data_IF_775290686456
#
_entry.id   IF_775290686456
#
_cell.length_a   1.000
_cell.length_b   1.000
_cell.length_c   1.000
_cell.angle_alpha   90.00
_cell.angle_beta   90.00
_cell.angle_gamma   90.00
#
_symmetry.space_group_name_H-M   'P 1'
#
loop_
_entity.id
_entity.type
_entity.pdbx_description
1 polymer ?
#
# COMPACT_ATOMS: atom_id res chain seq x y z
N UNK A 1 3.52 -22.26 -40.90
CA UNK A 1 2.53 -21.97 -39.90
C UNK A 1 3.08 -21.29 -38.25
N UNK A 2 2.92 -19.79 -38.57
CA UNK A 2 3.44 -19.33 -37.60
C UNK A 2 2.27 -19.33 -36.05
N UNK A 3 2.85 -20.31 -35.14
CA UNK A 3 2.05 -20.55 -33.93
C UNK A 3 2.14 -19.17 -33.01
N UNK A 4 0.71 -18.71 -33.37
CA UNK A 4 0.26 -17.60 -32.13
C UNK A 4 0.43 -18.65 -30.72
N UNK A 5 1.84 -18.64 -30.02
CA UNK A 5 1.22 -18.62 -28.68
C UNK A 5 1.14 -17.60 -27.74
N UNK A 6 -0.61 -17.33 -27.47
CA UNK A 6 -0.89 -16.85 -26.64
C UNK A 6 -0.32 -15.63 -25.53
N UNK A 7 -0.86 -15.20 -25.31
CA UNK A 7 0.02 -14.25 -23.92
C UNK A 7 -0.57 -14.59 -22.90
N UNK A 8 0.13 -15.51 -21.87
CA UNK A 8 -1.00 -16.36 -21.21
C UNK A 8 -0.40 -16.36 -20.07
N UNK A 9 0.40 -15.18 -19.91
CA UNK A 9 0.59 -15.03 -18.06
C UNK A 9 0.49 -13.33 -18.11
N UNK A 10 0.40 -13.17 -16.97
CA UNK A 10 0.68 -11.46 -16.21
C UNK A 10 1.78 -11.22 -16.38
N UNK A 11 2.75 -12.43 -16.38
CA UNK A 11 4.23 -11.70 -16.79
C UNK A 11 4.67 -11.15 -18.03
N UNK A 12 4.04 -12.11 -18.72
CA UNK A 12 4.39 -11.41 -20.06
C UNK A 12 3.90 -10.25 -20.77
N UNK A 13 2.56 -9.87 -20.06
CA UNK A 13 1.65 -8.47 -19.99
C UNK A 13 2.93 -7.60 -19.72
N UNK A 14 3.49 -7.65 -18.65
CA UNK A 14 4.06 -6.75 -17.88
C UNK A 14 5.56 -6.11 -18.54
N UNK A 15 5.89 -7.37 -19.09
CA UNK A 15 7.20 -7.61 -20.17
C UNK A 15 7.39 -6.83 -21.30
N UNK A 16 5.99 -7.26 -21.80
CA UNK A 16 5.73 -6.25 -23.42
C UNK A 16 5.42 -5.06 -23.08
N UNK A 17 4.84 -4.65 -21.72
CA UNK A 17 5.18 -2.98 -21.25
C UNK A 17 6.27 -2.17 -20.50
N UNK A 18 7.27 -3.28 -20.28
CA UNK A 18 8.06 -2.88 -19.96
C UNK A 18 7.79 -2.53 -18.13
N UNK A 19 6.78 -2.83 -17.63
CA UNK A 19 6.22 -2.38 -16.36
C UNK A 19 7.25 -3.58 -15.53
N UNK A 20 7.39 -3.32 -14.14
CA UNK A 20 7.63 -4.47 -13.14
C UNK A 20 6.97 -4.02 -11.79
N UNK A 21 7.01 -5.24 -11.17
CA UNK A 21 6.79 -4.28 -9.71
C UNK A 21 7.80 -3.94 -8.85
N UNK A 22 7.60 -3.68 -8.20
CA UNK A 22 8.44 -2.93 -6.78
C UNK A 22 9.27 -4.16 -6.62
N UNK A 23 8.49 -5.17 -5.58
CA UNK A 23 9.47 -6.43 -5.30
C UNK A 23 10.21 -7.22 -6.57
N UNK A 24 10.08 -7.12 -8.14
CA UNK A 24 10.98 -7.40 -9.00
C UNK A 24 12.13 -6.88 -8.83
N UNK A 25 12.12 -5.29 -9.06
CA UNK A 25 12.84 -4.00 -9.11
C UNK A 25 13.69 -4.32 -8.10
N UNK A 26 13.31 -4.21 -6.56
CA UNK A 26 14.02 -4.39 -5.71
C UNK A 26 15.13 -5.90 -5.43
N UNK A 27 14.52 -6.55 -6.31
CA UNK A 27 15.66 -8.00 -5.95
C UNK A 27 16.11 -8.15 -7.41
N UNK A 28 16.53 -7.36 -8.28
CA UNK A 28 16.80 -6.34 -9.25
C UNK A 28 18.00 -5.95 -9.32
N UNK A 29 18.03 -4.90 -8.90
CA UNK A 29 18.89 -3.21 -8.61
C UNK A 29 19.35 -3.19 -7.29
N UNK A 30 18.16 -4.15 -6.21
CA UNK A 30 18.62 -3.65 -4.38
C UNK A 30 18.18 -2.63 -4.52
N UNK A 31 18.70 -2.07 -2.77
CA UNK A 31 18.12 -0.72 -2.59
C UNK A 31 17.89 0.44 -3.30
N UNK A 32 16.62 1.21 -3.21
CA UNK A 32 16.46 2.26 -3.46
C UNK A 32 17.20 3.71 -2.70
N UNK A 33 17.82 4.85 -3.68
CA UNK A 33 18.15 6.03 -2.82
C UNK A 33 17.28 6.43 -2.10
N UNK A 34 17.04 7.32 -1.22
CA UNK A 34 16.19 8.10 -0.75
C UNK A 34 15.65 9.06 -1.90
N UNK A 35 15.91 9.74 -2.38
CA UNK A 35 15.35 10.20 -4.23
C UNK A 35 14.42 9.57 -4.38
N UNK A 36 14.62 8.59 -5.02
CA UNK A 36 14.15 7.56 -5.58
C UNK A 36 12.85 7.05 -4.56
N UNK A 37 13.12 6.47 -4.09
CA UNK A 37 12.12 5.82 -2.65
C UNK A 37 11.19 7.00 -2.14
N UNK A 38 11.41 8.82 -2.07
CA UNK A 38 10.60 9.75 -1.82
C UNK A 38 9.68 9.72 -3.21
N UNK A 39 9.91 9.35 -4.63
CA UNK A 39 9.30 9.68 -5.42
C UNK A 39 8.36 8.15 -5.55
N UNK A 40 8.85 7.10 -4.89
CA UNK A 40 7.36 5.84 -5.52
C UNK A 40 6.75 6.23 -4.24
N UNK A 41 7.05 6.78 -3.10
CA UNK A 41 6.48 7.08 -1.81
C UNK A 41 5.33 7.85 -1.39
N UNK A 42 5.42 8.88 -2.40
CA UNK A 42 4.63 10.34 -3.10
C UNK A 42 3.50 9.80 -3.34
N UNK A 43 3.52 8.96 -4.90
CA UNK A 43 2.70 8.51 -5.90
C UNK A 43 2.16 7.22 -5.14
N UNK A 44 2.50 6.50 -4.61
CA UNK A 44 1.78 5.40 -3.18
C UNK A 44 0.74 6.21 -2.42
N UNK A 45 1.15 7.19 -1.94
CA UNK A 45 0.45 7.81 -0.73
C UNK A 45 -0.37 8.76 -1.48
N UNK A 46 -0.78 8.95 -2.18
CA UNK A 46 -1.48 9.58 -3.11
C UNK A 46 -2.80 8.80 -3.41
N UNK A 47 -2.67 7.71 -4.04
CA UNK A 47 -3.36 6.48 -4.33
C UNK A 47 -4.17 6.41 -2.77
N UNK A 48 -3.56 6.25 -1.59
CA UNK A 48 -4.01 5.45 -0.20
C UNK A 48 -5.09 6.78 0.22
N UNK A 49 -4.54 8.04 0.38
CA UNK A 49 -4.94 8.70 0.56
C UNK A 49 -6.75 9.35 -0.21
N UNK A 50 -6.27 9.26 -1.34
CA UNK A 50 -7.52 8.93 -2.13
C UNK A 50 -8.89 7.69 -1.69
N UNK A 51 -8.72 6.48 -1.43
CA UNK A 51 -9.23 5.35 -0.87
C UNK A 51 -9.29 5.97 0.26
N UNK A 52 -9.41 5.97 1.41
CA UNK A 52 -9.23 7.13 2.96
C UNK A 52 -10.62 7.95 2.46
N UNK A 53 -10.02 8.91 1.77
CA UNK A 53 -11.50 9.83 1.59
C UNK A 53 -12.67 8.65 1.13
N UNK A 54 -12.22 7.96 0.78
CA UNK A 54 -13.49 7.17 -0.04
C UNK A 54 -14.27 6.30 1.24
N UNK A 55 -13.84 6.54 2.70
CA UNK A 55 -14.16 5.74 3.47
C UNK A 55 -13.22 3.83 2.94
N UNK A 56 -12.38 3.55 2.49
CA UNK A 56 -11.88 2.40 2.28
C UNK A 56 -10.45 2.64 2.63
N UNK A 57 -10.35 0.99 2.75
CA UNK A 57 -8.64 0.93 3.47
C UNK A 57 -8.47 0.06 2.12
N UNK A 58 -6.62 0.11 1.93
CA UNK A 58 -5.71 -0.99 0.69
C UNK A 58 -5.60 -2.15 1.78
N UNK A 59 -5.26 -2.23 3.04
CA UNK A 59 -5.14 -3.22 3.89
C UNK A 59 -4.44 -4.06 3.45
N UNK A 60 -3.66 -3.85 2.61
CA UNK A 60 -2.32 -4.54 1.60
C UNK A 60 -1.21 -4.16 0.45
N UNK A 61 -0.46 -3.50 1.04
CA UNK A 61 0.55 -2.09 0.78
C UNK A 61 1.75 -3.25 0.59
N UNK A 62 1.97 -3.53 -0.21
CA UNK A 62 3.45 -4.28 -0.27
C UNK A 62 4.31 -4.17 -1.38
N UNK A 63 5.20 -4.64 -2.21
CA UNK A 63 5.78 -3.89 -2.84
C UNK A 63 5.45 -5.47 -4.46
N UNK A 64 4.90 -6.33 -3.92
CA UNK A 64 3.80 -6.96 -4.79
C UNK A 64 2.89 -6.26 -5.68
N UNK A 65 2.93 -5.32 -5.10
CA UNK A 65 1.50 -4.81 -5.38
C UNK A 65 1.45 -3.10 -6.02
N UNK A 66 3.14 -2.58 -5.71
CA UNK A 66 3.48 -1.40 -6.42
C UNK A 66 4.32 -1.77 -7.82
N UNK A 67 3.48 -1.51 -8.93
CA UNK A 67 3.94 -1.47 -10.20
C UNK A 67 5.18 -0.01 -10.35
N UNK A 68 6.09 -0.32 -10.97
CA UNK A 68 7.16 0.17 -11.15
C UNK A 68 7.29 0.44 -12.86
N UNK A 69 6.43 1.84 -13.13
CA UNK A 69 6.76 1.94 -15.16
C UNK A 69 7.92 2.23 -15.04
N UNK A 70 8.81 2.22 -16.99
CA UNK A 70 9.69 3.03 -17.45
C UNK A 70 9.25 4.43 -16.87
N UNK A 71 10.33 5.50 -16.76
CA UNK A 71 10.57 6.85 -16.38
C UNK A 71 9.93 6.88 -14.86
N UNK A 72 10.42 5.79 -14.14
CA UNK A 72 10.18 6.36 -12.32
C UNK A 72 8.94 6.35 -11.93
N UNK A 73 7.60 6.19 -12.57
CA UNK A 73 6.49 6.59 -11.64
C UNK A 73 5.92 4.88 -11.06
N UNK A 74 5.21 5.10 -10.37
CA UNK A 74 4.64 3.98 -9.78
C UNK A 74 3.20 4.00 -9.14
N UNK A 75 2.44 3.15 -9.61
CA UNK A 75 0.86 2.70 -9.15
C UNK A 75 0.70 1.36 -8.34
N UNK A 76 -0.14 1.75 -7.10
CA UNK A 76 -0.89 0.86 -6.37
C UNK A 76 -1.64 0.25 -6.70
N UNK A 77 -1.68 -1.52 -6.90
CA UNK A 77 -2.81 -1.81 -7.40
C UNK A 77 -3.60 -2.57 -6.18
N UNK A 78 -4.92 -1.68 -6.45
CA UNK A 78 -6.65 -2.11 -5.54
C UNK A 78 -6.86 -2.66 -4.92
N UNK A 79 -6.27 -4.16 -5.66
CA UNK A 79 -7.48 -5.30 -5.82
C UNK A 79 -7.92 -5.82 -4.22
N UNK A 80 -7.29 -5.58 -3.07
CA UNK A 80 -7.09 -5.66 -1.81
C UNK A 80 -8.29 -4.60 -0.75
N UNK A 81 -8.78 -3.87 -1.74
CA UNK A 81 -9.70 -2.86 -0.94
C UNK A 81 -10.87 -2.75 0.33
N UNK A 82 -10.93 -3.04 1.28
CA UNK A 82 -11.92 -2.91 2.01
C UNK A 82 -12.91 -1.93 2.34
N UNK A 83 -14.02 -1.41 2.89
CA UNK A 83 -14.93 -0.72 3.98
C UNK A 83 -13.60 -0.47 5.11
N UNK A 84 -13.63 0.48 5.53
CA UNK A 84 -13.32 1.09 6.98
C UNK A 84 -14.12 0.25 8.19
N UNK A 85 -15.15 0.55 8.02
CA UNK A 85 -16.51 -0.23 8.99
C UNK A 85 -16.06 -1.84 8.99
N UNK A 86 -15.45 -2.12 8.13
CA UNK A 86 -15.43 -3.88 8.34
C UNK A 86 -14.21 -4.38 9.49
N UNK A 87 -14.86 -5.27 10.14
CA UNK A 87 -13.94 -5.73 11.28
C UNK A 87 -13.01 -7.02 11.42
N UNK A 88 -12.86 -7.07 10.11
CA UNK A 88 -11.49 -7.52 10.19
C UNK A 88 -10.89 -7.86 8.25
N UNK A 89 -9.68 -7.43 8.57
CA UNK A 89 -8.83 -8.10 7.20
C UNK A 89 -9.20 -9.61 7.22
N UNK A 90 -9.00 -10.21 6.11
CA UNK A 90 -8.55 -11.62 5.91
C UNK A 90 -7.11 -11.63 6.53
N UNK A 91 -6.70 -12.91 7.17
CA UNK A 91 -5.78 -13.06 7.78
C UNK A 91 -4.72 -13.38 6.80
N UNK A 92 -3.69 -12.68 7.00
CA UNK A 92 -2.50 -12.52 5.90
C UNK A 92 -1.61 -13.86 6.08
N UNK A 93 -1.91 -14.64 4.78
CA UNK A 93 -0.82 -15.79 5.30
C UNK A 93 1.05 -15.81 4.91
N UNK A 94 1.85 -16.41 5.78
CA UNK A 94 3.25 -16.30 5.65
C UNK A 94 3.22 -15.87 3.68
N UNK A 95 3.37 -16.69 3.09
CA UNK A 95 3.72 -16.41 1.88
C UNK A 95 3.22 -15.08 1.58
N UNK A 96 2.09 -14.68 1.72
CA UNK A 96 1.25 -13.28 1.17
C UNK A 96 1.86 -12.24 2.02
N UNK A 97 2.85 -11.22 2.15
CA UNK A 97 2.68 -9.93 2.95
C UNK A 97 3.02 -10.01 4.24
N UNK A 98 3.15 -11.19 4.58
CA UNK A 98 2.86 -11.37 6.74
C UNK A 98 4.21 -10.30 7.12
N UNK A 99 5.24 -9.91 6.35
CA UNK A 99 6.53 -9.16 6.93
C UNK A 99 5.81 -7.52 6.90
N UNK A 100 4.57 -7.76 6.30
CA UNK A 100 3.75 -5.70 6.82
C UNK A 100 3.07 -5.96 7.26
N UNK A 101 2.45 -7.24 7.93
CA UNK A 101 1.60 -6.97 8.73
C UNK A 101 1.88 -6.27 10.48
N UNK A 102 0.56 -5.45 10.61
CA UNK A 102 0.90 -4.29 11.44
C UNK A 102 0.70 -4.89 12.62
N UNK A 103 0.58 -4.15 13.88
CA UNK A 103 0.58 -4.63 14.87
C UNK A 103 -1.24 -4.78 15.24
N UNK A 104 -1.57 -3.94 15.26
CA UNK A 104 -3.15 -4.24 15.57
C UNK A 104 -4.00 -5.39 15.29
N UNK A 105 -3.24 -5.62 13.23
CA UNK A 105 -3.80 -6.73 12.42
C UNK A 105 -3.17 -8.42 13.21
N UNK A 106 -1.69 -8.13 13.99
CA UNK A 106 -1.43 -9.11 14.81
C UNK A 106 -2.12 -9.31 16.45
N UNK A 107 -2.74 -8.69 16.50
CA UNK A 107 -3.42 -8.34 17.81
C UNK A 107 -4.87 -8.68 17.27
N UNK A 108 -5.23 -8.77 16.42
CA UNK A 108 -6.96 -8.95 15.88
C UNK A 108 -7.65 -7.75 16.10
N UNK A 109 -7.15 -6.80 16.53
CA UNK A 109 -7.70 -4.95 16.65
C UNK A 109 -8.56 -5.07 15.19
N UNK A 110 -9.13 -3.73 15.34
CA UNK A 110 -9.72 -3.02 13.92
C UNK A 110 -8.89 -2.62 13.50
N UNK A 111 -8.56 -2.81 12.47
CA UNK A 111 -7.73 -2.18 10.80
C UNK A 111 -8.09 -0.69 10.72
N UNK A 112 -7.02 0.47 10.21
CA UNK A 112 -7.98 2.06 10.11
C UNK A 112 -6.90 2.53 8.60
N UNK A 113 -7.32 3.40 8.32
CA UNK A 113 -6.66 3.90 7.58
C UNK A 113 -4.64 3.93 7.87
N UNK A 114 -4.37 4.19 9.51
CA UNK A 114 -3.52 3.86 10.14
C UNK A 114 -2.61 2.48 9.97
N UNK A 115 -3.69 1.79 9.52
CA UNK A 115 -2.90 0.52 9.10
C UNK A 115 -2.07 0.08 7.63
N UNK A 116 -2.92 1.10 7.01
CA UNK A 116 -1.86 1.39 5.08
C UNK A 116 -0.97 2.52 5.74
N UNK A 117 -0.74 3.12 6.41
CA UNK A 117 0.09 4.03 6.85
C UNK A 117 1.58 3.24 7.65
N UNK A 118 1.27 2.09 8.38
CA UNK A 118 2.24 1.06 8.58
C UNK A 118 2.65 0.65 7.83
N UNK A 119 2.46 -0.37 6.43
CA UNK A 119 2.17 -1.12 5.68
C UNK A 119 3.04 0.37 4.85
N UNK A 120 2.88 1.20 4.50
CA UNK A 120 3.92 2.60 3.83
C UNK A 120 5.25 2.88 4.46
N UNK A 121 4.88 2.88 5.77
CA UNK A 121 6.23 2.58 6.33
C UNK A 121 7.44 1.68 5.92
N UNK A 122 6.56 0.40 6.56
CA UNK A 122 7.33 -0.95 6.03
C UNK A 122 7.96 -1.03 4.70
N UNK A 123 7.03 -0.79 3.74
CA UNK A 123 7.54 -0.50 2.51
C UNK A 123 8.66 0.53 2.15
N UNK A 124 8.53 1.27 3.05
CA UNK A 124 9.64 2.80 2.86
C UNK A 124 10.93 1.83 3.50
N UNK A 125 11.07 1.23 4.59
CA UNK A 125 12.21 0.77 4.81
C UNK A 125 13.13 -0.59 4.29
N UNK A 126 11.83 -1.09 3.48
CA UNK A 126 12.31 -2.13 2.81
C UNK A 126 12.89 -1.19 1.43
N UNK A 127 12.21 -0.43 0.76
CA UNK A 127 13.20 0.70 -0.25
C UNK A 127 14.43 0.69 -0.08
N UNK A 128 14.60 1.32 0.92
CA UNK A 128 16.04 1.84 1.76
C UNK A 128 16.97 0.75 1.99
N UNK A 129 16.82 -0.67 2.31
CA UNK A 129 17.34 -1.35 3.16
C UNK A 129 17.59 -3.14 2.05
N UNK A 130 16.15 -3.06 0.91
CA UNK A 130 16.19 -4.67 0.33
C UNK A 130 16.15 -5.57 1.04
N UNK A 131 15.01 -5.02 2.84
CA UNK A 131 15.00 -6.33 3.68
C UNK A 131 13.27 -5.77 4.37
N UNK A 132 12.77 -7.02 4.31
CA UNK A 132 11.53 -6.25 5.40
C UNK A 132 12.04 -5.68 6.58
N UNK A 133 11.41 -5.02 7.59
CA UNK A 133 11.70 -4.43 8.70
C UNK A 133 11.77 -5.69 10.26
N UNK A 134 10.62 -6.61 9.86
CA UNK A 134 10.52 -7.62 10.60
C UNK A 134 10.57 -9.15 9.80
N UNK A 135 10.83 -10.11 9.87
CA UNK A 135 11.30 -11.03 9.87
C UNK A 135 11.28 -12.69 10.89
N UNK A 136 10.33 -13.20 10.30
CA UNK A 136 10.59 -14.28 11.33
C UNK A 136 10.21 -16.02 10.61
N UNK A 137 10.54 -17.03 10.99
CA UNK A 137 10.24 -18.51 10.49
C UNK A 137 8.66 -19.13 10.62
N UNK A 138 7.85 -18.27 11.51
CA UNK A 138 6.79 -18.78 11.87
C UNK A 138 6.00 -17.57 12.42
N UNK A 139 4.65 -17.47 11.53
CA UNK A 139 3.76 -16.33 11.92
C UNK A 139 3.42 -15.93 13.47
N UNK A 140 3.23 -16.91 14.04
CA UNK A 140 3.62 -16.79 15.53
C UNK A 140 4.81 -15.50 16.44
N UNK A 141 6.08 -15.93 15.51
CA UNK A 141 7.41 -15.41 16.15
C UNK A 141 6.90 -13.81 15.42
N UNK A 142 6.55 -13.96 14.17
CA UNK A 142 6.30 -12.83 13.40
C UNK A 142 5.45 -11.45 14.39
N UNK A 143 4.41 -11.96 14.64
CA UNK A 143 3.16 -11.19 15.31
C UNK A 143 3.59 -10.51 16.49
N UNK A 144 4.46 -11.32 17.23
CA UNK A 144 5.24 -11.26 18.56
C UNK A 144 6.25 -10.18 18.32
N UNK A 145 7.39 -10.44 17.13
CA UNK A 145 8.26 -9.12 17.05
C UNK A 145 7.47 -7.80 16.39
N UNK A 146 6.63 -8.03 15.54
CA UNK A 146 5.34 -7.04 14.64
C UNK A 146 4.91 -6.07 16.37
N UNK A 147 4.88 -6.59 17.44
CA UNK A 147 3.98 -6.44 18.38
C UNK A 147 4.95 -5.74 19.25
N UNK A 148 6.48 -6.03 19.98
CA UNK A 148 6.94 -5.98 20.74
C UNK A 148 8.49 -5.37 20.44
N UNK A 149 9.24 -5.52 18.96
CA UNK A 149 10.31 -5.20 19.16
C UNK A 149 10.63 -3.80 17.76
N UNK A 150 11.45 -3.26 18.09
CA UNK A 150 11.60 -2.30 16.88
C UNK A 150 12.64 -2.71 15.91
N UNK A 151 12.38 -2.11 14.51
CA UNK A 151 13.17 -2.27 13.80
C UNK A 151 14.57 -2.19 13.63
N UNK A 152 15.58 -2.59 12.93
CA UNK A 152 17.00 -2.52 12.76
C UNK A 152 17.12 -1.41 12.20
N UNK A 153 17.89 -0.35 12.83
CA UNK A 153 18.45 0.87 12.13
C UNK A 153 19.00 1.24 10.73
N UNK A 154 18.46 2.03 10.39
CA UNK A 154 18.73 2.48 8.61
C UNK A 154 20.72 2.41 8.56
N UNK A 155 20.79 2.47 7.31
CA UNK A 155 22.38 2.38 7.19
C UNK A 155 22.18 4.02 7.28
N UNK A 156 23.75 4.29 7.35
CA UNK A 156 24.16 5.99 7.36
C UNK A 156 23.55 6.31 6.14
N UNK A 157 23.58 5.53 5.03
CA UNK A 157 23.28 6.55 3.56
C UNK A 157 21.79 6.60 3.28
N UNK A 158 20.78 6.56 4.74
CA UNK A 158 19.56 6.31 4.74
C UNK A 158 18.50 6.84 6.48
N UNK A 159 19.83 7.39 7.24
CA UNK A 159 19.81 7.64 7.81
C UNK A 159 18.89 9.03 8.49
N UNK A 160 18.80 10.01 7.60
CA UNK A 160 17.87 10.67 7.28
C UNK A 160 16.14 10.43 7.28
N UNK A 161 16.13 9.14 6.44
CA UNK A 161 14.65 8.57 6.99
C UNK A 161 14.32 7.80 8.09
N UNK A 162 15.39 7.90 9.23
CA UNK A 162 14.85 7.28 10.57
C UNK A 162 13.78 7.58 11.31
N UNK A 163 13.55 8.73 11.28
CA UNK A 163 12.75 9.54 12.06
C UNK A 163 11.22 9.20 11.63
N UNK A 164 11.17 9.03 9.90
CA UNK A 164 10.30 8.77 9.52
C UNK A 164 9.57 7.55 9.70
N UNK A 165 10.70 6.46 9.37
CA UNK A 165 9.76 4.89 10.04
C UNK A 165 9.56 5.16 11.36
N UNK A 166 10.49 5.41 12.13
CA UNK A 166 9.95 5.83 13.59
C UNK A 166 8.66 6.09 13.33
N UNK A 167 8.38 6.79 13.19
CA UNK A 167 7.10 7.38 13.34
C UNK A 167 5.68 6.45 12.58
N UNK A 168 6.34 6.16 11.18
CA UNK A 168 5.17 5.27 10.77
C UNK A 168 5.18 3.71 11.18
N UNK A 169 6.40 3.16 11.26
CA UNK A 169 6.18 1.75 12.44
C UNK A 169 5.76 2.24 14.18
N UNK A 170 5.05 3.39 14.21
CA UNK A 170 4.95 3.50 15.67
C UNK A 170 4.08 2.23 15.91
N UNK A 171 3.64 1.35 17.28
CA UNK A 171 3.37 0.34 17.63
C UNK A 171 1.78 0.49 17.82
N UNK A 172 1.52 1.90 18.24
CA UNK A 172 0.23 2.33 18.40
C UNK A 172 -0.34 3.25 17.14
N UNK A 173 -0.99 3.10 16.38
CA UNK A 173 -1.71 3.58 15.39
C UNK A 173 -2.09 5.14 15.42
N UNK A 174 -2.30 6.01 17.05
CA UNK A 174 -2.59 7.12 17.27
C UNK A 174 -1.34 7.67 17.39
N UNK A 175 -0.26 6.97 16.83
CA UNK A 175 1.21 8.20 17.39
C UNK A 175 1.79 7.89 15.78
N UNK A 176 1.11 7.60 14.44
CA UNK A 176 1.64 7.41 13.59
C UNK A 176 1.32 8.83 13.02
N UNK A 177 2.08 8.80 11.67
CA UNK A 177 1.05 10.26 10.36
C UNK A 177 -0.39 10.31 10.37
N UNK A 178 -0.90 11.15 10.76
CA UNK A 178 -2.07 10.90 10.25
C UNK A 178 -2.62 10.90 8.61
N UNK A 179 -1.58 11.25 7.46
CA UNK A 179 -1.93 10.56 6.11
C UNK A 179 -0.84 10.13 5.51
N UNK A 180 -0.87 9.41 4.44
CA UNK A 180 -0.29 9.11 4.01
C UNK A 180 0.54 9.94 3.36
N UNK A 181 0.24 10.78 2.75
CA UNK A 181 0.75 12.23 2.25
C UNK A 181 1.62 12.84 3.42
N UNK A 182 1.44 12.85 4.73
CA UNK A 182 1.98 13.26 5.19
C UNK A 182 3.27 12.35 5.96
N UNK A 183 3.30 11.21 5.92
CA UNK A 183 4.39 10.51 6.06
C UNK A 183 5.51 10.99 4.70
N UNK A 184 5.19 11.17 3.48
CA UNK A 184 5.63 10.88 2.05
C UNK A 184 6.34 12.62 1.92
N UNK A 185 5.03 13.77 2.57
CA UNK A 185 6.09 15.27 2.74
C UNK A 185 7.34 15.35 3.89
N UNK A 186 7.09 14.10 4.58
CA UNK A 186 7.97 14.22 5.74
C UNK A 186 9.29 13.48 5.34
N UNK A 187 9.52 12.48 4.53
CA UNK A 187 10.25 12.01 3.77
C UNK A 187 11.07 13.11 2.48
N UNK A 188 9.99 13.55 1.71
CA UNK A 188 10.65 15.03 0.79
C UNK A 188 11.92 15.77 1.77
N UNK A 189 11.08 16.06 2.93
CA UNK A 189 11.74 16.97 3.53
C UNK A 189 12.91 16.42 4.39
N UNK A 190 13.07 15.40 4.52
CA UNK A 190 14.21 14.83 4.96
C UNK A 190 15.54 14.73 3.42
N UNK A 191 14.63 14.51 2.55
CA UNK A 191 15.81 14.10 1.01
C UNK A 191 16.72 15.37 0.91
N UNK A 192 18.01 15.23 1.40
CA UNK A 192 18.74 16.40 0.42
C UNK A 192 18.44 16.80 -0.80
N UNK A 193 18.04 18.33 -0.93
CA UNK A 193 17.36 19.09 -2.08
C UNK A 193 19.06 19.03 -2.34
N UNK A 194 19.27 18.13 -3.65
CA UNK A 194 20.82 18.62 -4.01
C UNK A 194 20.39 20.53 -4.81
N UNK A 195 21.08 20.76 -3.85
CA UNK A 195 21.19 22.60 -3.82
C UNK A 195 22.06 22.62 -4.77
N UNK A 196 22.06 22.67 -5.81
CA UNK A 196 22.67 23.65 -7.04
C UNK A 196 23.55 24.89 -6.37
N UNK A 197 23.98 25.00 -5.11
CA UNK A 197 24.39 26.10 -5.27
C UNK A 197 25.56 26.17 -5.78
N UNK A 198 25.29 27.06 -6.87
CA UNK A 198 25.82 28.05 -8.10
C UNK A 198 25.32 29.04 -8.35
N UNK A 199 25.21 30.35 -7.34
CA UNK A 199 25.49 31.09 -7.66
C UNK A 199 25.90 31.86 -8.25
N UNK A 200 26.34 31.95 -9.25
CA UNK A 200 27.41 33.50 -9.85
C UNK A 200 26.78 34.37 -9.74
N UNK A 201 27.46 35.28 -8.79
CA UNK A 201 27.08 36.97 -8.97
C UNK A 201 27.04 37.13 -10.57
N UNK A 202 26.15 37.54 -10.83
CA UNK A 202 26.09 38.18 -12.00
C UNK A 202 25.76 39.64 -11.77
N UNK A 203 27.16 40.56 -12.14
CA UNK A 203 27.53 41.55 -12.34
C UNK A 203 26.52 42.52 -13.01
N UNK A 204 25.75 43.35 -12.21
CA UNK A 204 24.39 44.30 -12.45
C UNK A 204 25.28 45.05 -13.77
N UNK A 205 23.92 45.31 -14.71
CA UNK A 205 24.29 46.03 -16.35
C UNK A 205 22.60 45.57 -16.52
N UNK A 206 22.55 47.19 -16.90
CA UNK A 206 21.18 48.03 -17.10
C UNK A 206 20.71 47.55 -18.97
N UNK A 207 19.16 46.95 -18.76
CA UNK A 207 18.40 47.80 -19.83
C UNK A 207 16.96 46.51 -20.48
N UNK A 208 15.76 46.94 -19.86
CA UNK A 208 14.63 46.70 -20.07
C UNK A 208 14.37 46.98 -21.78
N UNK A 209 13.65 45.88 -22.74
CA UNK A 209 12.13 46.26 -22.84
C UNK A 209 11.23 45.28 -22.45
N UNK A 210 9.83 46.23 -22.48
CA UNK A 210 9.02 45.74 -21.79
C UNK A 210 7.76 46.15 -23.37
N UNK A 211 7.45 44.85 -23.60
CA UNK A 211 5.72 44.87 -24.32
C UNK A 211 5.50 43.37 -24.42
N UNK A 212 4.00 43.40 -25.04
CA UNK A 212 2.93 42.83 -24.07
C UNK A 212 2.41 41.38 -23.69
N UNK A 213 1.39 41.29 -22.65
CA UNK A 213 0.54 40.34 -22.84
C UNK A 213 -0.54 40.16 -23.86
N UNK A 214 -1.09 39.24 -24.77
CA UNK A 214 -1.89 38.93 -25.49
C UNK A 214 -2.75 37.46 -24.87
N UNK A 215 -3.46 37.54 -25.30
CA UNK A 215 -4.51 35.98 -24.41
C UNK A 215 -4.40 34.82 -25.28
N UNK A 216 -4.17 33.70 -24.63
CA UNK A 216 -5.26 32.58 -25.50
C UNK A 216 -5.25 31.48 -24.25
N UNK A 217 -6.83 31.83 -23.99
CA UNK A 217 -7.74 31.43 -23.16
C UNK A 217 -7.73 29.96 -23.83
N UNK A 218 -7.53 28.66 -23.49
CA UNK A 218 -8.20 27.15 -23.82
C UNK A 218 -8.40 26.65 -22.05
N UNK A 219 -9.87 26.63 -22.34
CA UNK A 219 -10.92 25.83 -21.69
C UNK A 219 -11.26 24.96 -22.37
N UNK A 220 -11.15 23.62 -21.84
CA UNK A 220 -11.93 21.98 -22.44
C UNK A 220 -11.29 21.50 -23.69
N UNK A 221 -11.04 20.62 -22.65
CA UNK A 221 -11.02 18.80 -23.54
C UNK A 221 -9.32 18.27 -22.68
N UNK A 222 -9.84 17.27 -21.79
CA UNK A 222 -9.94 15.95 -22.06
C UNK A 222 -10.75 15.41 -21.28
N UNK A 223 -12.01 15.28 -21.22
CA UNK A 223 -12.65 13.80 -20.48
C UNK A 223 -13.16 13.00 -21.23
N UNK A 224 -12.90 11.96 -20.58
CA UNK A 224 -13.06 10.83 -21.83
C UNK A 224 -12.69 9.34 -21.17
N UNK A 225 -13.51 8.84 -20.47
CA UNK A 225 -13.40 7.28 -19.85
C UNK A 225 -12.56 6.30 -21.36
N UNK A 226 -11.84 5.72 -21.05
CA UNK A 226 -11.15 4.92 -21.89
C UNK A 226 -12.60 3.57 -21.53
N UNK A 227 -13.02 3.53 -22.21
CA UNK A 227 -13.56 2.34 -22.98
C UNK A 227 -13.35 1.61 -23.99
N UNK A 228 -12.55 -0.31 -23.34
CA UNK A 228 -12.20 -0.77 -23.72
C UNK A 228 -13.00 -1.82 -24.52
N UNK A 229 -13.30 -1.30 -25.68
CA UNK A 229 -14.20 -2.02 -26.90
C UNK A 229 -13.42 -3.44 -27.56
N UNK A 230 -14.06 -4.34 -27.10
CA UNK A 230 -13.70 -5.59 -28.02
C UNK A 230 -13.38 -7.13 -26.77
N UNK A 231 -14.01 -7.45 -26.15
CA UNK A 231 -14.31 -9.27 -25.59
C UNK A 231 -16.07 -9.21 -25.36
N UNK A 232 -16.31 -10.53 -25.70
CA UNK A 232 -17.28 -10.80 -25.26
C UNK A 232 -17.75 -11.20 -24.09
N UNK A 233 -19.04 -10.74 -23.74
CA UNK A 233 -19.45 -11.38 -22.37
C UNK A 233 -20.24 -12.56 -22.18
N UNK A 234 -19.67 -13.22 -21.74
CA UNK A 234 -20.79 -14.41 -21.43
C UNK A 234 -21.88 -14.28 -20.92
N UNK A 235 -23.06 -14.68 -21.71
CA UNK A 235 -24.71 -14.27 -21.07
C UNK A 235 -24.87 -14.48 -19.51
N UNK A 236 -25.30 -13.95 -18.63
CA UNK A 236 -25.77 -14.07 -17.40
C UNK A 236 -26.98 -15.21 -17.50
N UNK A 237 -26.32 -16.13 -16.64
CA UNK A 237 -28.04 -17.18 -16.52
C UNK A 237 -29.27 -16.12 -15.30
N UNK A 238 -30.26 -16.39 -15.86
CA UNK A 238 -31.40 -15.68 -15.20
C UNK A 238 -31.60 -16.24 -13.73
N UNK A 239 -31.94 -15.28 -12.69
CA UNK A 239 -32.46 -16.16 -11.43
C UNK A 239 -33.32 -16.76 -11.15
N UNK A 240 -34.07 -18.01 -11.39
CA UNK A 240 -34.89 -18.45 -11.15
C UNK A 240 -35.49 -18.25 -9.50
N UNK A 241 -36.78 -17.77 -9.86
CA UNK A 241 -37.63 -17.79 -8.46
C UNK A 241 -37.34 -19.20 -7.48
N UNK A 242 -36.64 -18.95 -6.30
CA UNK A 242 -36.88 -20.15 -4.82
C UNK A 242 -38.33 -19.61 -4.46
N UNK A 243 -39.14 -20.56 -4.05
CA UNK A 243 -40.18 -20.70 -3.36
C UNK A 243 -40.01 -20.68 -1.68
N UNK A 244 -40.94 -20.55 -0.95
CA UNK A 244 -40.24 -20.75 0.53
C UNK A 244 -40.28 -22.55 1.11
N UNK A 245 -39.22 -23.38 1.26
CA UNK A 245 -39.58 -24.30 1.81
C UNK A 245 -39.28 -24.18 3.69
N UNK A 246 -41.02 -25.03 4.25
CA UNK A 246 -40.81 -25.50 5.20
C UNK A 246 -39.17 -25.96 6.35
N UNK A 247 -39.79 -24.83 7.43
CA UNK A 247 -38.98 -25.77 8.87
C UNK A 247 -39.30 -27.36 8.88
N UNK A 248 -38.11 -28.01 9.23
CA UNK A 248 -37.94 -29.24 10.11
C UNK A 248 -36.64 -28.59 11.22
N UNK A 249 -37.22 -28.93 12.43
CA UNK A 249 -36.58 -29.13 13.50
C UNK A 249 -36.14 -30.10 13.78
N UNK A 250 -35.00 -30.28 14.28
CA UNK A 250 -33.88 -31.23 14.76
C UNK A 250 -33.78 -30.95 15.70
N UNK A 251 -34.22 -31.84 17.08
CA UNK A 251 -34.23 -31.93 18.15
C UNK A 251 -33.19 -32.30 18.35
N UNK A 252 -32.04 -31.82 19.06
CA UNK A 252 -31.33 -32.23 19.77
C UNK A 252 -31.64 -32.50 21.66
N UNK A 253 -31.27 -33.68 22.27
CA UNK A 253 -31.70 -34.17 23.23
C UNK A 253 -30.52 -33.47 24.36
N UNK A 254 -30.91 -33.09 25.49
CA UNK A 254 -30.11 -32.80 26.34
C UNK A 254 -29.32 -33.69 27.17
N UNK A 255 -28.69 -32.12 27.93
CA UNK A 255 -27.82 -32.78 28.84
C UNK A 255 -27.63 -31.70 30.03
N UNK A 256 -28.17 -32.06 31.51
CA UNK A 256 -28.57 -31.40 31.97
C UNK A 256 -26.78 -30.99 33.01
N UNK A 257 -26.90 -30.08 33.20
CA UNK A 257 -25.65 -29.31 34.08
C UNK A 257 -26.78 -29.46 35.18
N UNK A 258 -26.27 -30.35 36.36
CA UNK A 258 -26.81 -30.20 37.41
C UNK A 258 -26.11 -29.62 38.68
N UNK A 259 -26.16 -28.49 39.37
CA UNK A 259 -25.67 -27.49 40.12
C UNK A 259 -25.02 -28.75 41.46
N UNK A 260 -23.92 -28.07 42.02
CA UNK A 260 -23.57 -28.61 42.90
C UNK A 260 -23.98 -27.61 44.02
N UNK A 261 -24.56 -28.17 44.95
CA UNK A 261 -24.93 -27.75 46.36
C UNK A 261 -24.13 -28.84 47.16
N UNK A 262 -23.48 -28.30 48.34
CA UNK A 262 -23.16 -27.92 49.72
C UNK A 262 -23.09 -28.82 50.56
N UNK A 263 -22.71 -29.86 51.35
CA UNK A 263 -22.78 -30.61 52.06
C UNK A 263 -22.33 -29.68 53.15
N UNK A 264 -23.19 -29.09 54.37
CA UNK A 264 -23.15 -28.68 55.65
C UNK A 264 -23.98 -29.25 56.51
N UNK A 265 -23.63 -29.54 57.46
CA UNK A 265 -24.07 -30.04 58.92
C UNK A 265 -25.04 -31.57 58.55
#
# INVERSE_FOLDING_TARGET
MCGREGINDVEDCLELLSVRTLRQHLDQHGPLTLAEASVVLDQVAVALDTLHLQGRIHGFVVPTNVLVLPGGSAHLLCSHTTAASSVSCPPRSFAAGASYLSPEEARGDTVTAATDIWCLGALLYEMLTARAPFVALRLTALREQVISDEPDLLPEAASEAQLVIDYALAKWPMNRFLTAQALANKLWAAAPVATSSSVTTVKKGTDLPVVPASAVSLSQAVNRPLTFAGMPVPAAMTPGRIAPRRNRLVRFFGGRYRAAQQATV
#
